data_IF_028436103130
#
_entry.id   IF_028436103130
#
_cell.length_a   1.000
_cell.length_b   1.000
_cell.length_c   1.000
_cell.angle_alpha   90.00
_cell.angle_beta   90.00
_cell.angle_gamma   90.00
#
_symmetry.space_group_name_H-M   'P 1'
#
loop_
_entity.id
_entity.type
_entity.pdbx_description
1 polymer ?
#
# COMPACT_ATOMS: atom_id res chain seq x y z
N UNK A 1 -12.64 -20.99 20.32
CA UNK A 1 -13.06 -19.34 19.48
C UNK A 1 -12.18 -18.42 20.13
N UNK A 2 -12.69 -18.18 21.44
CA UNK A 2 -12.32 -16.80 22.30
C UNK A 2 -10.54 -16.62 22.10
N UNK A 3 -10.12 -17.95 22.29
CA UNK A 3 -8.14 -17.09 22.08
C UNK A 3 -8.22 -17.08 20.29
N UNK A 4 -8.94 -17.86 19.20
CA UNK A 4 -8.59 -17.41 17.93
C UNK A 4 -8.94 -15.80 17.95
N UNK A 5 -10.20 -15.12 18.61
CA UNK A 5 -10.51 -13.70 18.63
C UNK A 5 -9.71 -13.35 18.88
N UNK A 6 -8.97 -12.89 20.02
CA UNK A 6 -8.43 -12.58 21.33
C UNK A 6 -7.01 -12.35 19.82
N UNK A 7 -6.27 -13.07 19.13
CA UNK A 7 -5.75 -13.02 18.16
C UNK A 7 -5.83 -12.07 17.26
N UNK A 8 -7.01 -12.27 16.60
CA UNK A 8 -6.55 -11.54 15.57
C UNK A 8 -7.38 -10.09 16.21
N UNK A 9 -7.46 -9.59 17.30
CA UNK A 9 -7.71 -8.60 17.89
C UNK A 9 -6.71 -7.49 18.39
N UNK A 10 -5.54 -8.46 18.32
CA UNK A 10 -4.16 -7.86 18.98
C UNK A 10 -4.02 -6.82 17.19
N UNK A 11 -3.63 -7.50 16.21
CA UNK A 11 -3.53 -7.11 14.48
C UNK A 11 -4.43 -6.54 13.69
N UNK A 12 -5.62 -6.34 14.37
CA UNK A 12 -6.73 -5.75 13.55
C UNK A 12 -8.08 -5.35 14.16
N UNK A 13 -8.69 -3.89 13.81
CA UNK A 13 -9.74 -3.58 14.79
C UNK A 13 -11.03 -4.84 15.00
N UNK A 14 -11.66 -4.70 15.86
CA UNK A 14 -13.13 -5.64 16.13
C UNK A 14 -13.92 -5.52 14.97
N UNK A 15 -14.20 -4.48 14.71
CA UNK A 15 -14.90 -3.91 13.44
C UNK A 15 -14.60 -4.52 11.68
N UNK A 16 -13.56 -5.16 11.66
CA UNK A 16 -13.04 -6.02 10.69
C UNK A 16 -13.08 -7.71 10.73
N UNK A 17 -13.56 -7.94 11.96
CA UNK A 17 -13.59 -9.15 12.52
C UNK A 17 -15.70 -9.80 12.97
N UNK A 18 -15.73 -10.67 11.26
CA UNK A 18 -17.16 -10.75 11.41
C UNK A 18 -17.31 -12.58 12.34
N UNK A 19 -18.39 -12.94 12.56
CA UNK A 19 -18.85 -13.74 12.60
C UNK A 19 -18.19 -14.99 12.33
N UNK A 20 -18.20 -16.24 13.38
CA UNK A 20 -17.41 -17.71 13.13
C UNK A 20 -18.44 -18.27 11.58
N UNK A 21 -17.20 -18.20 10.72
CA UNK A 21 -17.74 -18.51 9.17
C UNK A 21 -17.17 -20.05 9.45
N UNK A 22 -16.33 -21.22 9.95
CA UNK A 22 -15.96 -22.46 9.63
C UNK A 22 -14.29 -22.67 10.24
N UNK A 23 -14.25 -24.04 10.01
CA UNK A 23 -13.12 -24.34 10.71
C UNK A 23 -11.97 -25.14 9.26
N UNK A 24 -10.81 -25.14 9.37
CA UNK A 24 -10.49 -26.24 8.61
C UNK A 24 -9.38 -27.19 9.24
N UNK A 25 -8.87 -28.36 8.92
CA UNK A 25 -8.17 -29.44 9.83
C UNK A 25 -6.96 -29.51 9.04
N UNK A 26 -5.87 -28.83 9.41
CA UNK A 26 -4.76 -28.30 8.74
C UNK A 26 -3.88 -29.92 8.76
N UNK A 27 -4.07 -30.48 10.13
CA UNK A 27 -3.14 -31.69 10.41
C UNK A 27 -3.83 -32.20 11.59
N UNK A 28 -3.28 -33.52 12.41
CA UNK A 28 -2.98 -34.14 13.64
C UNK A 28 -3.80 -33.23 14.69
N UNK A 29 -2.69 -32.06 14.73
CA UNK A 29 -2.93 -31.12 16.04
C UNK A 29 -3.26 -29.65 15.31
N UNK A 30 -3.79 -29.48 14.14
CA UNK A 30 -3.69 -27.84 13.45
C UNK A 30 -4.89 -27.65 13.41
N UNK A 31 -5.59 -26.81 13.99
CA UNK A 31 -6.56 -26.41 13.10
C UNK A 31 -6.67 -24.77 12.92
N UNK A 32 -6.96 -24.44 11.78
CA UNK A 32 -7.59 -23.11 11.46
C UNK A 32 -8.79 -22.68 11.60
N UNK A 33 -9.50 -21.42 12.05
CA UNK A 33 -10.28 -21.35 12.57
C UNK A 33 -10.88 -20.02 11.37
N UNK A 34 -12.21 -19.99 10.65
CA UNK A 34 -12.32 -18.78 9.83
C UNK A 34 -13.05 -18.07 10.08
N UNK A 35 -13.01 -16.69 10.21
CA UNK A 35 -14.26 -15.77 10.47
C UNK A 35 -14.13 -14.84 9.57
N UNK A 36 -15.43 -14.58 9.34
CA UNK A 36 -15.85 -13.72 8.00
C UNK A 36 -15.49 -12.33 8.02
N UNK A 37 -15.06 -11.67 7.04
CA UNK A 37 -14.24 -10.42 7.14
C UNK A 37 -15.51 -9.59 6.44
N UNK A 38 -15.40 -7.98 7.49
CA UNK A 38 -16.27 -7.23 7.13
C UNK A 38 -15.60 -6.16 6.67
N UNK A 39 -14.31 -5.98 6.29
CA UNK A 39 -13.47 -4.68 5.43
C UNK A 39 -13.97 -4.81 3.99
N UNK A 40 -14.08 -3.57 3.62
CA UNK A 40 -15.01 -3.29 2.15
C UNK A 40 -13.97 -3.84 1.08
N UNK A 41 -13.00 -3.52 0.92
CA UNK A 41 -11.56 -3.73 0.25
C UNK A 41 -11.61 -5.48 -0.26
N UNK A 42 -11.60 -5.91 0.67
CA UNK A 42 -11.71 -7.83 1.15
C UNK A 42 -12.63 -8.25 0.88
N UNK A 43 -13.28 -7.92 -0.17
CA UNK A 43 -14.72 -9.24 -0.03
C UNK A 43 -14.86 -10.47 -0.73
N UNK A 44 -14.74 -11.46 0.08
CA UNK A 44 -14.90 -12.94 0.31
C UNK A 44 -13.75 -13.45 0.44
N UNK A 45 -13.00 -12.64 1.29
CA UNK A 45 -11.80 -13.42 2.15
C UNK A 45 -12.24 -13.34 3.59
N UNK A 46 -11.40 -14.30 4.35
CA UNK A 46 -11.86 -14.70 5.71
C UNK A 46 -10.45 -14.30 6.83
N UNK A 47 -10.73 -14.32 8.00
CA UNK A 47 -9.73 -13.92 8.79
C UNK A 47 -9.65 -15.58 9.49
N UNK A 48 -8.26 -15.94 9.39
CA UNK A 48 -7.95 -17.53 9.73
C UNK A 48 -6.77 -17.33 10.59
N UNK A 49 -7.30 -17.95 11.88
CA UNK A 49 -6.23 -18.52 13.12
C UNK A 49 -5.77 -19.64 12.87
N UNK A 50 -4.77 -19.73 12.97
CA UNK A 50 -4.37 -21.31 12.99
C UNK A 50 -3.73 -21.75 14.27
N UNK A 51 -4.48 -22.55 14.65
CA UNK A 51 -3.82 -23.22 16.46
C UNK A 51 -3.68 -24.27 16.30
N UNK A 52 -2.39 -24.54 17.51
CA UNK A 52 -1.93 -25.46 17.69
C UNK A 52 -2.35 -26.40 18.79
N UNK A 53 -2.40 -27.65 18.97
CA UNK A 53 -3.08 -28.16 20.49
C UNK A 53 -1.57 -29.16 21.11
N UNK A 54 -1.48 -28.35 22.12
CA UNK A 54 -0.48 -28.91 22.56
C UNK A 54 -1.43 -29.99 23.73
N UNK A 55 -0.31 -30.97 23.82
CA UNK A 55 -0.76 -31.99 24.98
C UNK A 55 -0.43 -31.64 26.88
N UNK A 56 -1.43 -32.02 27.54
CA UNK A 56 -1.73 -31.56 28.95
C UNK A 56 -1.14 -30.20 29.00
N UNK A 57 -1.42 -28.75 27.90
CA UNK A 57 -1.09 -27.67 28.38
C UNK A 57 -2.25 -27.31 27.15
N UNK A 58 -2.59 -25.46 27.69
CA UNK A 58 -3.47 -24.79 26.45
C UNK A 58 -3.37 -24.47 25.18
N UNK A 59 -3.85 -24.44 24.11
CA UNK A 59 -3.77 -24.22 22.84
C UNK A 59 -2.96 -23.15 22.37
N UNK A 60 -1.76 -22.81 21.62
CA UNK A 60 -1.26 -21.85 20.77
C UNK A 60 -1.83 -21.45 19.78
N UNK A 61 -1.41 -20.33 19.44
CA UNK A 61 -1.71 -19.53 17.93
C UNK A 61 -0.59 -19.84 17.26
N UNK A 62 -0.45 -20.31 16.48
CA UNK A 62 0.62 -20.29 15.30
C UNK A 62 1.26 -18.76 14.27
N UNK A 63 -0.32 -18.52 13.69
CA UNK A 63 -0.70 -17.29 12.51
C UNK A 63 -2.32 -17.06 12.89
N UNK A 64 -2.21 -15.91 12.44
CA UNK A 64 -3.36 -15.13 12.41
C UNK A 64 -2.95 -13.97 11.26
N UNK A 65 -3.95 -14.62 9.79
CA UNK A 65 -4.40 -14.04 8.63
C UNK A 65 -5.11 -13.61 7.78
N UNK A 66 -5.11 -12.76 7.21
CA UNK A 66 -6.08 -12.57 6.19
C UNK A 66 -5.90 -13.40 4.80
N UNK A 67 -6.97 -14.26 4.59
CA UNK A 67 -6.67 -15.15 3.02
C UNK A 67 -8.26 -15.05 2.33
N UNK A 68 -7.42 -15.06 1.31
CA UNK A 68 -8.67 -15.00 -0.13
C UNK A 68 -9.59 -16.27 0.03
N UNK A 69 -10.78 -16.22 0.21
CA UNK A 69 -12.42 -17.65 0.66
C UNK A 69 -12.30 -17.47 -1.23
N UNK A 70 -13.50 -18.99 -1.38
CA UNK A 70 -14.30 -18.17 -3.02
C UNK A 70 -15.23 -17.26 -3.12
N UNK A 71 -14.52 -17.03 -4.40
CA UNK A 71 -15.13 -15.85 -4.77
C UNK A 71 -14.04 -14.25 -4.30
N UNK A 72 -13.16 -14.59 -3.47
CA UNK A 72 -12.48 -13.37 -3.22
C UNK A 72 -12.17 -12.61 -4.56
N UNK A 73 -11.89 -11.31 -4.60
CA UNK A 73 -11.40 -10.74 -5.79
C UNK A 73 -9.49 -10.20 -5.03
N UNK A 74 -9.07 -11.53 -6.39
CA UNK A 74 -7.92 -11.52 -6.46
C UNK A 74 -7.07 -10.55 -7.31
N UNK A 75 -5.61 -9.82 -6.78
CA UNK A 75 -5.08 -9.25 -7.93
C UNK A 75 -4.62 -10.15 -9.15
N UNK A 76 -4.28 -9.48 -10.16
CA UNK A 76 -4.18 -9.70 -11.27
C UNK A 76 -2.85 -10.37 -11.38
N UNK A 77 -2.39 -10.99 -12.02
CA UNK A 77 -0.99 -11.88 -12.49
C UNK A 77 0.29 -10.70 -12.06
N UNK A 78 1.15 -11.40 -11.44
CA UNK A 78 2.29 -10.16 -11.57
C UNK A 78 3.17 -10.00 -12.87
N UNK A 79 3.23 -9.03 -13.23
CA UNK A 79 4.44 -8.91 -14.86
C UNK A 79 5.28 -8.27 -13.62
N UNK A 80 6.88 -8.56 -14.55
CA UNK A 80 8.06 -7.74 -14.00
C UNK A 80 8.02 -5.98 -14.53
N UNK A 81 8.79 -5.32 -13.77
CA UNK A 81 8.70 -3.72 -13.94
C UNK A 81 8.76 -3.55 -15.61
N UNK A 82 10.42 -4.15 -16.12
CA UNK A 82 10.22 -3.76 -17.63
C UNK A 82 9.19 -3.86 -18.14
N UNK A 83 8.25 -5.09 -18.42
CA UNK A 83 6.98 -5.54 -19.37
C UNK A 83 5.70 -4.46 -18.72
N UNK A 84 5.44 -4.05 -18.05
CA UNK A 84 4.43 -3.36 -17.80
C UNK A 84 4.91 -1.89 -18.26
N UNK A 85 6.32 -1.54 -18.01
CA UNK A 85 6.82 -0.17 -18.28
C UNK A 85 6.51 -0.17 -20.14
N UNK A 86 7.25 -1.39 -20.73
CA UNK A 86 6.85 -1.37 -22.06
C UNK A 86 5.63 -1.50 -22.73
N UNK A 87 4.88 -1.63 -21.70
CA UNK A 87 3.42 -1.78 -22.35
C UNK A 87 2.99 0.23 -21.92
N UNK A 88 2.85 0.10 -21.28
CA UNK A 88 2.58 1.77 -21.07
C UNK A 88 3.46 2.87 -22.25
N UNK A 89 4.72 2.37 -22.67
CA UNK A 89 5.44 3.22 -23.52
C UNK A 89 4.75 3.11 -25.00
N UNK A 90 4.18 1.70 -24.96
CA UNK A 90 3.89 1.03 -26.58
C UNK A 90 2.15 2.16 -26.87
N UNK A 91 1.60 1.73 -25.28
CA UNK A 91 0.36 3.16 -25.07
C UNK A 91 0.27 3.97 -25.96
N UNK A 92 1.75 4.67 -24.81
CA UNK A 92 1.58 6.41 -25.10
C UNK A 92 1.93 6.65 -26.42
N UNK A 93 2.95 5.68 -27.07
CA UNK A 93 3.42 5.43 -28.94
C UNK A 93 1.73 5.56 -29.69
N UNK A 94 1.30 4.93 -29.21
CA UNK A 94 -0.32 4.25 -29.96
C UNK A 94 -1.21 5.83 -30.22
N UNK A 95 -1.00 5.78 -28.73
CA UNK A 95 -2.24 7.46 -28.17
C UNK A 95 -1.72 8.87 -29.34
N UNK A 96 -0.47 8.93 -29.62
CA UNK A 96 0.67 9.95 -30.29
C UNK A 96 0.51 9.87 -31.97
N UNK A 97 0.33 8.63 -32.45
CA UNK A 97 0.29 8.33 -33.90
C UNK A 97 -1.36 8.39 -33.59
N UNK A 98 -2.57 8.12 -33.35
CA UNK A 98 -3.52 8.34 -33.29
C UNK A 98 -3.69 9.85 -33.57
N UNK A 99 -3.34 10.97 -32.49
CA UNK A 99 -3.21 12.35 -32.24
C UNK A 99 -2.71 12.63 -33.71
N UNK A 100 -1.63 12.32 -34.72
CA UNK A 100 -0.92 12.76 -35.68
C UNK A 100 -1.78 12.33 -37.06
N UNK A 101 -2.18 11.00 -36.81
CA UNK A 101 -3.47 10.75 -38.07
C UNK A 101 -4.58 11.99 -37.95
N UNK A 102 -5.26 12.34 -36.54
CA UNK A 102 -6.41 13.12 -36.53
C UNK A 102 -6.34 14.16 -37.04
N UNK A 103 -4.50 14.80 -37.09
CA UNK A 103 -4.54 16.13 -37.76
C UNK A 103 -4.59 15.75 -39.60
N UNK A 104 -3.80 14.59 -39.87
CA UNK A 104 -4.27 14.69 -41.69
C UNK A 104 -5.65 14.82 -41.97
N UNK A 105 -6.91 14.19 -41.31
CA UNK A 105 -7.87 14.14 -42.33
C UNK A 105 -8.51 16.22 -42.07
N UNK A 106 -7.79 16.68 -41.37
CA UNK A 106 -8.26 17.98 -41.23
C UNK A 106 -7.76 18.74 -42.78
N UNK A 107 -7.49 18.49 -43.49
CA UNK A 107 -7.10 18.84 -45.11
C UNK A 107 -8.00 18.80 -46.54
N UNK A 108 -8.75 18.37 -46.19
CA UNK A 108 -9.80 18.48 -47.01
C UNK A 108 -11.31 19.55 -46.58
N UNK A 109 -10.45 20.57 -47.06
CA UNK A 109 -11.83 22.00 -47.06
C UNK A 109 -11.44 23.55 -46.09
N UNK A 110 -10.43 23.67 -46.05
CA UNK A 110 -10.42 25.00 -45.35
C UNK A 110 -9.84 25.74 -46.95
N UNK A 111 -11.19 26.67 -46.98
CA UNK A 111 -11.06 28.09 -47.66
C UNK A 111 -10.57 28.95 -46.55
N UNK A 112 -9.27 29.48 -47.21
CA UNK A 112 -8.65 30.48 -46.60
C UNK A 112 -9.33 31.76 -46.59
N UNK A 113 -10.10 32.08 -45.79
CA UNK A 113 -10.37 33.39 -45.59
C UNK A 113 -9.77 33.92 -44.36
N UNK A 114 -8.76 35.17 -44.15
CA UNK A 114 -8.03 35.70 -43.05
C UNK A 114 -9.21 36.01 -41.75
N UNK A 115 -9.01 35.28 -40.76
CA UNK A 115 -8.96 36.84 -39.73
C UNK A 115 -8.03 36.29 -38.74
N UNK A 116 -6.73 36.99 -38.37
CA UNK A 116 -5.59 36.50 -37.23
C UNK A 116 -6.00 37.37 -36.18
N UNK A 117 -6.96 36.86 -34.86
CA UNK A 117 -7.27 37.60 -34.34
C UNK A 117 -7.01 36.65 -32.67
N UNK A 118 -5.69 36.07 -32.28
CA UNK A 118 -5.43 36.61 -30.86
C UNK A 118 -6.11 35.17 -29.86
N UNK A 119 -5.23 34.10 -29.56
CA UNK A 119 -5.41 33.58 -28.66
C UNK A 119 -4.65 32.87 -27.89
N UNK A 120 -3.95 33.98 -27.13
CA UNK A 120 -3.38 33.85 -25.18
C UNK A 120 -2.93 32.34 -25.37
N UNK A 121 -1.24 32.08 -25.89
CA UNK A 121 -0.92 31.05 -24.93
C UNK A 121 -0.38 31.78 -23.62
N UNK A 122 -1.48 31.00 -22.41
CA UNK A 122 -1.10 31.22 -21.36
C UNK A 122 -0.56 29.94 -20.97
N UNK A 123 0.67 29.54 -21.20
CA UNK A 123 1.87 29.11 -20.85
C UNK A 123 1.50 29.51 -19.28
N UNK A 124 0.49 28.53 -18.23
CA UNK A 124 -0.07 29.09 -16.92
C UNK A 124 1.13 28.13 -16.48
N UNK A 125 1.73 28.71 -15.81
CA UNK A 125 2.92 27.89 -15.02
C UNK A 125 2.64 27.23 -13.55
N UNK A 126 3.15 26.61 -13.42
CA UNK A 126 3.14 25.32 -12.14
C UNK A 126 4.02 25.97 -11.50
N UNK A 127 3.60 26.76 -10.71
CA UNK A 127 4.36 27.23 -9.25
C UNK A 127 4.62 26.41 -8.53
N UNK A 128 6.03 25.46 -8.62
CA UNK A 128 6.41 24.60 -7.54
C UNK A 128 6.20 25.76 -5.99
N UNK A 129 5.22 26.05 -5.71
CA UNK A 129 5.28 26.53 -3.84
C UNK A 129 6.32 25.40 -3.50
N UNK A 130 7.52 26.34 -3.06
CA UNK A 130 8.63 25.89 -2.06
C UNK A 130 7.54 26.11 -0.66
N UNK A 131 8.16 24.76 0.31
CA UNK A 131 7.22 24.71 1.67
C UNK A 131 8.07 26.37 2.29
N UNK A 132 7.00 27.13 2.89
CA UNK A 132 7.69 28.62 3.66
C UNK A 132 8.21 27.81 4.92
N UNK A 133 9.87 28.07 4.51
CA UNK A 133 10.33 28.08 5.73
C UNK A 133 9.68 29.15 7.18
N UNK A 134 8.82 28.79 7.37
CA UNK A 134 8.69 29.28 8.97
C UNK A 134 9.67 28.91 10.03
N UNK A 135 10.72 29.18 10.30
CA UNK A 135 11.64 29.51 11.61
C UNK A 135 12.21 30.53 11.82
N UNK A 136 11.57 31.47 12.02
CA UNK A 136 12.14 32.89 12.75
C UNK A 136 11.48 32.84 13.86
N UNK A 137 12.39 32.75 14.95
CA UNK A 137 13.21 33.82 15.98
C UNK A 137 13.72 32.94 17.66
N UNK A 138 14.72 33.51 17.36
CA UNK A 138 15.54 33.77 18.52
C UNK A 138 14.89 33.89 19.94
N UNK A 139 15.39 32.81 21.07
CA UNK A 139 15.38 33.59 22.46
C UNK A 139 17.01 32.57 23.07
N UNK A 140 18.02 33.63 23.05
CA UNK A 140 19.09 33.32 24.51
C UNK A 140 18.63 32.88 25.78
N UNK A 141 18.76 32.19 26.09
CA UNK A 141 20.24 32.26 27.32
C UNK A 141 20.70 31.27 28.00
N UNK A 142 22.00 30.93 28.48
CA UNK A 142 22.44 30.57 29.40
C UNK A 142 22.56 29.43 30.37
N UNK A 143 23.46 28.72 30.39
CA UNK A 143 24.39 27.91 31.14
C UNK A 143 23.79 26.73 31.92
N UNK A 144 24.67 25.49 31.77
CA UNK A 144 25.61 25.29 32.41
C UNK A 144 26.28 24.18 32.33
N UNK A 145 27.80 23.83 33.10
CA UNK A 145 28.35 22.93 32.38
C UNK A 145 27.92 21.23 32.94
N UNK A 146 28.31 20.46 32.68
CA UNK A 146 28.76 19.54 33.57
C UNK A 146 29.60 18.38 32.40
N UNK A 147 30.67 17.83 33.31
CA UNK A 147 31.41 16.61 32.40
C UNK A 147 30.79 15.06 32.15
N UNK A 148 30.64 14.24 31.57
CA UNK A 148 31.25 13.57 32.03
C UNK A 148 31.44 12.15 30.62
N UNK A 149 32.86 11.83 31.04
CA UNK A 149 33.92 10.98 29.94
C UNK A 149 32.83 9.53 30.44
N UNK A 150 32.26 8.65 29.63
CA UNK A 150 32.34 7.40 29.70
C UNK A 150 32.52 6.64 28.71
N UNK A 151 33.74 6.79 28.39
CA UNK A 151 34.84 5.53 28.08
C UNK A 151 34.03 3.95 28.34
N UNK A 152 33.55 3.39 28.27
CA UNK A 152 33.35 1.71 28.70
C UNK A 152 33.35 1.05 27.29
N UNK A 153 34.45 0.76 26.40
CA UNK A 153 35.42 -0.39 25.99
C UNK A 153 34.10 -1.35 25.29
N UNK A 154 34.27 -1.44 24.46
CA UNK A 154 33.28 -2.14 23.07
C UNK A 154 34.64 -3.97 23.47
N UNK A 155 34.28 -4.65 24.32
CA UNK A 155 35.20 -5.91 24.53
C UNK A 155 34.65 -7.05 23.63
N UNK A 156 34.63 -6.96 22.67
CA UNK A 156 34.72 -8.19 21.75
C UNK A 156 35.55 -9.75 22.57
N UNK A 157 35.10 -10.41 22.88
CA UNK A 157 35.87 -11.96 22.90
C UNK A 157 34.39 -12.91 23.58
N UNK A 158 34.83 -14.13 22.73
CA UNK A 158 34.25 -15.52 23.20
C UNK A 158 32.39 -15.56 22.66
N UNK A 159 32.30 -16.49 21.97
CA UNK A 159 32.88 -17.63 21.24
C UNK A 159 32.39 -18.78 20.23
#
# INVERSE_FOLDING_TARGET
MDLARAALLEITPAETVGEPAGSIVEGDRVLSLLFANTMPGYPGWFWTVTLARVDDATPTVLEAELMPGEGALLSPEWLPWSDRLAGIEADQEAERLAAESDDEDQDEDDDPAEDAEDADDVLDGVDFEAPASDDDDDDDDDDDDDDDDDDTSFDGADR
#
